data_IF_735750283974
#
_entry.id   IF_735750283974
#
_cell.length_a   1.000
_cell.length_b   1.000
_cell.length_c   1.000
_cell.angle_alpha   90.00
_cell.angle_beta   90.00
_cell.angle_gamma   90.00
#
_symmetry.space_group_name_H-M   'P 1'
#
loop_
_entity.id
_entity.type
_entity.pdbx_description
1 polymer ?
#
# COMPACT_ATOMS: atom_id res chain seq x y z
N UNK A 1 7.63 -10.54 2.77
CA UNK A 1 8.03 -11.53 1.74
C UNK A 1 6.82 -11.88 1.02
N UNK A 2 5.65 -12.02 -0.15
CA UNK A 2 5.18 -12.89 -1.15
C UNK A 2 6.38 -13.08 -2.18
N UNK A 3 6.16 -14.95 -1.70
CA UNK A 3 7.72 -15.48 -3.01
C UNK A 3 6.27 -16.87 -3.53
N UNK A 4 6.83 -16.89 -4.51
CA UNK A 4 6.32 -18.16 -5.28
C UNK A 4 7.69 -19.19 -6.34
N UNK A 5 7.65 -20.26 -6.35
CA UNK A 5 8.02 -21.06 -7.33
C UNK A 5 7.42 -21.45 -8.47
N UNK A 6 7.88 -20.71 -9.88
CA UNK A 6 7.02 -20.54 -11.23
C UNK A 6 8.32 -21.18 -12.12
N UNK A 7 7.91 -22.49 -12.60
CA UNK A 7 9.04 -23.22 -13.77
C UNK A 7 10.38 -22.95 -13.31
N UNK A 8 10.57 -23.21 -11.92
CA UNK A 8 12.09 -23.73 -11.37
C UNK A 8 12.70 -22.05 -10.93
N UNK A 9 12.06 -20.80 -11.07
CA UNK A 9 11.95 -19.59 -10.98
C UNK A 9 11.65 -18.73 -9.89
N UNK A 10 12.52 -17.85 -9.01
CA UNK A 10 11.71 -17.44 -7.84
C UNK A 10 11.29 -16.51 -8.44
N UNK A 11 10.06 -16.27 -8.12
CA UNK A 11 9.32 -14.60 -7.96
C UNK A 11 8.92 -14.26 -6.48
N UNK A 12 9.67 -13.12 -6.10
CA UNK A 12 9.18 -12.06 -5.61
C UNK A 12 8.52 -11.23 -5.16
N UNK A 13 7.94 -10.49 -4.59
CA UNK A 13 7.58 -9.28 -3.96
C UNK A 13 7.75 -9.05 -2.78
N UNK A 14 8.49 -8.00 -2.51
CA UNK A 14 8.96 -7.37 -1.13
C UNK A 14 7.90 -6.50 -0.75
N UNK A 15 7.80 -6.28 0.80
CA UNK A 15 7.12 -5.81 1.78
C UNK A 15 7.04 -4.53 1.19
N UNK A 16 7.68 -3.61 0.91
CA UNK A 16 7.29 -2.03 0.43
C UNK A 16 7.14 -2.40 -1.36
N UNK A 17 7.21 -3.07 -1.82
CA UNK A 17 6.47 -3.03 -3.22
C UNK A 17 5.65 -3.27 -3.18
N UNK A 18 4.71 -4.12 -2.16
CA UNK A 18 3.48 -4.83 -1.92
C UNK A 18 3.09 -3.10 -1.66
N UNK A 19 3.71 -2.77 -0.83
CA UNK A 19 2.56 -1.63 0.27
C UNK A 19 2.48 -0.32 -0.76
N UNK A 20 3.47 -0.31 -1.76
CA UNK A 20 3.45 0.82 -2.62
C UNK A 20 2.28 0.63 -3.80
N UNK A 21 2.17 -0.50 -4.14
CA UNK A 21 1.26 -1.41 -5.29
C UNK A 21 -0.40 -1.05 -4.22
N UNK A 22 -0.31 -1.19 -3.28
CA UNK A 22 -1.48 -1.19 -2.03
C UNK A 22 -1.73 0.55 -2.02
N UNK A 23 -0.68 1.70 -2.33
CA UNK A 23 -0.74 3.04 -2.29
C UNK A 23 -1.72 3.29 -3.90
N UNK A 24 -0.87 2.98 -5.08
CA UNK A 24 -1.74 2.70 -5.87
C UNK A 24 -3.20 2.38 -6.27
N UNK A 25 -3.49 1.55 -5.78
CA UNK A 25 -5.10 0.95 -5.26
C UNK A 25 -5.87 1.76 -4.66
N UNK A 26 -5.30 2.20 -3.67
CA UNK A 26 -6.04 3.38 -2.64
C UNK A 26 -6.22 4.25 -3.05
N UNK A 27 -5.24 4.95 -3.67
CA UNK A 27 -5.50 6.70 -4.84
C UNK A 27 -6.43 6.19 -5.69
N UNK A 28 -6.65 5.18 -6.50
CA UNK A 28 -8.08 4.80 -6.97
C UNK A 28 -9.24 4.36 -6.75
N UNK A 29 -9.54 4.44 -4.77
CA UNK A 29 -10.93 3.90 -4.07
C UNK A 29 -11.41 4.62 -4.11
N UNK A 30 -12.54 4.46 -4.69
CA UNK A 30 -14.39 5.16 -4.34
C UNK A 30 -14.64 5.97 -5.76
N UNK A 31 -15.53 5.59 -6.07
CA UNK A 31 -16.73 6.12 -7.39
C UNK A 31 -18.08 6.39 -6.75
N UNK A 32 -18.95 6.21 -7.78
CA UNK A 32 -20.42 6.17 -8.09
C UNK A 32 -21.22 5.43 -6.71
N UNK A 33 -20.75 4.26 -6.80
CA UNK A 33 -20.92 2.89 -5.75
C UNK A 33 -20.51 3.09 -4.09
N UNK A 34 -18.68 3.22 -4.64
CA UNK A 34 -17.97 3.09 -3.35
C UNK A 34 -17.78 4.69 -2.50
N UNK A 35 -17.53 4.81 -0.96
CA UNK A 35 -17.23 6.12 -0.60
C UNK A 35 -15.47 5.96 -0.97
N UNK A 36 -15.03 7.18 -1.28
CA UNK A 36 -13.62 7.94 -0.84
C UNK A 36 -13.04 7.69 -0.29
N UNK A 37 -12.05 7.78 0.05
CA UNK A 37 -11.10 7.45 1.47
C UNK A 37 -11.35 8.62 2.35
N UNK A 38 -11.47 8.42 3.98
CA UNK A 38 -11.76 9.87 4.83
C UNK A 38 -13.22 10.40 4.36
N UNK A 39 -14.20 9.44 3.42
CA UNK A 39 -15.79 10.15 3.54
C UNK A 39 -16.30 9.74 4.53
N UNK A 40 -16.05 9.38 5.49
CA UNK A 40 -16.82 9.00 6.95
C UNK A 40 -16.10 10.40 7.90
N UNK A 41 -14.89 10.43 7.88
CA UNK A 41 -14.63 11.60 8.90
C UNK A 41 -15.10 13.46 8.66
N UNK A 42 -15.40 14.16 9.26
CA UNK A 42 -15.90 15.42 9.18
C UNK A 42 -14.48 16.41 9.35
N UNK A 43 -13.17 15.54 8.76
CA UNK A 43 -12.11 16.84 8.15
C UNK A 43 -12.97 18.28 7.51
N UNK A 44 -12.26 19.42 7.92
CA UNK A 44 -12.18 19.99 7.57
C UNK A 44 -11.42 20.28 6.09
N UNK A 45 -10.28 19.24 5.74
CA UNK A 45 -9.51 19.22 4.78
C UNK A 45 -9.55 17.85 4.32
N UNK A 46 -10.74 17.16 3.53
CA UNK A 46 -11.26 16.11 3.14
C UNK A 46 -10.02 15.58 2.00
N UNK A 47 -9.75 16.56 1.31
CA UNK A 47 -8.29 15.84 0.43
C UNK A 47 -7.25 15.48 0.90
N UNK A 48 -6.75 16.59 1.31
CA UNK A 48 -5.59 15.91 2.62
C UNK A 48 -5.90 15.20 3.46
N UNK A 49 -6.98 14.63 4.19
CA UNK A 49 -6.95 13.30 4.73
C UNK A 49 -7.30 11.87 4.07
N UNK A 50 -7.25 12.10 2.76
CA UNK A 50 -7.26 11.61 1.66
C UNK A 50 -5.93 10.98 1.04
N UNK A 51 -5.18 12.11 0.97
CA UNK A 51 -4.15 11.94 0.41
C UNK A 51 -2.63 11.70 1.99
N UNK A 52 -2.68 11.60 2.64
CA UNK A 52 -2.50 11.34 3.93
C UNK A 52 -2.56 9.95 4.16
N UNK A 53 -3.75 9.27 4.37
CA UNK A 53 -4.33 7.69 4.00
C UNK A 53 -3.56 7.41 3.07
N UNK A 54 -3.68 7.73 1.85
CA UNK A 54 -2.79 7.22 0.61
C UNK A 54 -1.79 6.93 0.48
N UNK A 55 -0.52 8.15 1.56
CA UNK A 55 0.71 8.34 1.84
C UNK A 55 0.73 6.81 3.10
N UNK A 56 0.10 6.93 3.87
CA UNK A 56 0.40 5.97 5.04
C UNK A 56 0.22 4.26 4.53
N UNK A 57 -1.07 4.01 3.57
CA UNK A 57 -0.87 2.53 2.61
C UNK A 57 0.32 2.71 1.31
N UNK A 58 1.09 3.76 1.31
CA UNK A 58 1.87 3.23 0.16
C UNK A 58 3.16 3.03 1.06
N UNK A 59 3.65 3.42 2.32
CA UNK A 59 4.42 3.40 3.11
C UNK A 59 4.47 2.90 4.49
N UNK A 60 3.42 1.99 4.61
CA UNK A 60 3.16 1.37 5.91
C UNK A 60 4.38 -0.10 6.12
N UNK A 61 5.20 -0.56 4.89
CA UNK A 61 6.04 -1.38 5.16
C UNK A 61 7.37 -1.32 5.22
N UNK A 62 7.97 0.16 5.33
CA UNK A 62 9.26 0.31 4.97
C UNK A 62 10.33 -0.07 5.96
N UNK A 63 9.67 -0.18 7.39
CA UNK A 63 10.72 -1.08 8.04
C UNK A 63 10.96 -2.40 7.94
N UNK A 64 10.44 -3.00 6.73
CA UNK A 64 10.80 -4.37 6.34
C UNK A 64 11.97 -4.60 5.04
N UNK A 65 12.34 -3.38 4.78
CA UNK A 65 13.24 -3.25 3.98
C UNK A 65 14.97 -3.91 4.43
N UNK A 66 15.04 -3.86 6.31
CA UNK A 66 16.20 -3.86 6.69
C UNK A 66 16.32 -5.83 6.61
N UNK A 67 14.80 -6.31 7.08
CA UNK A 67 14.66 -7.66 7.64
C UNK A 67 14.59 -8.88 5.94
N UNK A 68 14.30 -7.98 4.96
CA UNK A 68 14.14 -8.39 3.94
C UNK A 68 15.55 -8.25 2.38
N UNK A 69 16.46 -7.58 3.43
CA UNK A 69 17.44 -7.58 2.39
C UNK A 69 19.27 -8.41 3.23
N UNK A 70 18.65 -8.57 4.36
CA UNK A 70 19.44 -9.08 5.25
C UNK A 70 18.68 -10.07 6.16
N UNK A 71 18.28 -11.33 5.69
CA UNK A 71 16.70 -12.85 6.61
C UNK A 71 18.42 -13.05 7.25
N UNK A 72 17.83 -13.18 8.64
CA UNK A 72 18.48 -14.26 9.66
C UNK A 72 18.67 -15.65 9.25
#
# INVERSE_FOLDING_TARGET
>A
MLKTLDNGTIRLVTQPDHAAVSGYMAAHWGNEEFSKLGYLDDSSEPEQLAAETIFGIAEHDNGWWEWEASPP
#
